data_IF_917990232559
#
_entry.id   IF_917990232559
#
_cell.length_a   1.000
_cell.length_b   1.000
_cell.length_c   1.000
_cell.angle_alpha   90.00
_cell.angle_beta   90.00
_cell.angle_gamma   90.00
#
_symmetry.space_group_name_H-M   'P 1'
#
loop_
_entity.id
_entity.type
_entity.pdbx_description
1 polymer ?
#
# COMPACT_ATOMS: atom_id res chain seq x y z
N UNK A 1 -4.74 14.01 1.72
CA UNK A 1 -5.78 13.77 2.32
C UNK A 1 -6.14 12.33 2.35
N UNK A 2 -5.74 11.89 3.80
CA UNK A 2 -6.03 10.67 4.27
C UNK A 2 -6.99 10.83 5.34
N UNK A 3 -8.11 11.32 5.38
CA UNK A 3 -9.42 10.94 6.67
C UNK A 3 -10.45 10.69 6.20
N UNK A 4 -10.24 8.86 5.75
CA UNK A 4 -11.20 7.94 5.37
C UNK A 4 -10.60 6.91 6.68
N UNK A 5 -9.69 6.72 6.88
CA UNK A 5 -9.34 5.86 7.71
C UNK A 5 -10.35 5.60 8.96
N UNK A 6 -10.51 6.42 10.01
CA UNK A 6 -11.16 6.71 11.14
C UNK A 6 -12.36 6.27 11.10
N UNK A 7 -13.32 6.62 10.20
CA UNK A 7 -14.75 6.55 10.15
C UNK A 7 -14.67 4.89 9.68
N UNK A 8 -14.10 4.37 8.92
CA UNK A 8 -14.24 2.80 7.88
C UNK A 8 -14.02 2.11 8.73
N UNK A 9 -12.80 2.28 9.42
CA UNK A 9 -12.52 1.28 10.65
C UNK A 9 -13.86 1.27 11.96
N UNK A 10 -14.10 2.08 12.36
CA UNK A 10 -15.12 1.87 13.09
C UNK A 10 -15.89 1.43 12.89
N UNK A 11 -16.78 1.82 11.73
CA UNK A 11 -17.92 1.66 10.91
C UNK A 11 -17.53 -0.55 10.94
N UNK A 12 -16.51 -0.63 10.36
CA UNK A 12 -16.22 -1.98 10.20
C UNK A 12 -16.23 -2.79 11.49
N UNK A 13 -15.47 -2.27 12.78
CA UNK A 13 -15.71 -3.10 14.05
C UNK A 13 -17.20 -2.73 14.27
N UNK A 14 -17.93 -2.23 14.01
CA UNK A 14 -19.57 -2.23 14.56
C UNK A 14 -20.66 -2.94 13.58
N UNK A 15 -20.14 -3.16 12.37
CA UNK A 15 -20.44 -4.10 11.33
C UNK A 15 -20.31 -5.36 11.69
N UNK A 16 -18.94 -5.49 12.30
CA UNK A 16 -18.55 -7.02 12.71
C UNK A 16 -19.29 -7.18 14.24
N UNK A 17 -19.04 -6.26 15.03
CA UNK A 17 -19.96 -6.59 16.40
C UNK A 17 -21.71 -6.45 16.17
N UNK A 18 -22.43 -5.82 15.40
CA UNK A 18 -23.91 -5.83 14.62
C UNK A 18 -24.31 -7.38 14.61
N UNK A 19 -23.35 -8.17 13.41
CA UNK A 19 -23.57 -9.21 12.55
C UNK A 19 -23.28 -10.20 13.44
N UNK A 20 -22.22 -10.13 14.61
CA UNK A 20 -21.68 -11.19 15.11
C UNK A 20 -22.62 -11.70 16.22
N UNK A 21 -23.64 -10.61 16.98
CA UNK A 21 -24.51 -10.96 17.89
C UNK A 21 -26.08 -11.85 17.58
N UNK A 22 -26.66 -11.75 16.21
CA UNK A 22 -27.12 -12.70 15.82
C UNK A 22 -26.94 -14.01 15.64
N UNK A 23 -25.73 -13.87 14.76
CA UNK A 23 -25.44 -15.50 14.30
C UNK A 23 -25.13 -15.99 15.63
N UNK A 24 -24.53 -15.24 16.31
CA UNK A 24 -23.95 -16.31 17.77
C UNK A 24 -25.04 -16.69 18.08
N UNK A 25 -26.17 -16.17 18.37
CA UNK A 25 -27.94 -16.22 19.18
C UNK A 25 -28.12 -17.18 18.04
N UNK A 26 -28.40 -17.18 16.97
CA UNK A 26 -28.63 -18.60 15.97
C UNK A 26 -27.55 -19.76 16.25
N UNK A 27 -26.93 -19.59 16.52
CA UNK A 27 -25.40 -20.69 16.50
C UNK A 27 -25.95 -20.96 17.72
N UNK A 28 -26.20 -20.62 18.94
CA UNK A 28 -26.58 -20.96 20.43
C UNK A 28 -27.68 -21.60 20.33
N UNK A 29 -28.63 -21.69 19.75
CA UNK A 29 -30.31 -22.25 19.37
C UNK A 29 -29.91 -23.29 18.91
N UNK A 30 -29.32 -23.67 18.06
CA UNK A 30 -28.83 -24.88 16.94
C UNK A 30 -27.57 -25.43 18.07
N UNK A 31 -27.07 -24.95 19.25
CA UNK A 31 -25.96 -25.76 20.17
C UNK A 31 -27.23 -26.91 21.22
N UNK A 32 -27.82 -25.73 21.35
CA UNK A 32 -29.05 -26.47 22.22
C UNK A 32 -30.18 -27.35 21.29
N UNK A 33 -30.07 -27.61 20.33
CA UNK A 33 -31.22 -28.45 19.69
C UNK A 33 -30.33 -29.86 19.15
N UNK A 34 -29.37 -29.54 19.23
CA UNK A 34 -28.52 -30.78 18.42
C UNK A 34 -27.26 -30.99 19.52
N UNK A 35 -27.42 -32.30 19.90
CA UNK A 35 -25.78 -32.64 20.76
C UNK A 35 -24.55 -32.95 20.11
N UNK A 36 -24.90 -33.37 18.46
CA UNK A 36 -24.03 -33.61 17.57
C UNK A 36 -23.34 -31.90 17.10
N UNK A 37 -23.78 -31.20 16.88
CA UNK A 37 -23.38 -29.59 16.91
C UNK A 37 -22.81 -28.96 17.96
N UNK A 38 -23.48 -29.23 19.05
CA UNK A 38 -22.61 -29.08 20.46
C UNK A 38 -21.32 -29.66 20.79
N UNK A 39 -21.23 -30.81 20.69
CA UNK A 39 -19.77 -31.34 20.94
C UNK A 39 -18.94 -31.33 19.91
N UNK A 40 -19.41 -31.41 18.34
CA UNK A 40 -18.36 -30.95 17.14
C UNK A 40 -17.70 -30.18 16.71
N UNK A 41 -18.91 -28.95 16.68
CA UNK A 41 -18.42 -27.58 16.12
C UNK A 41 -17.90 -26.67 16.99
N UNK A 42 -19.07 -26.69 18.52
CA UNK A 42 -19.34 -25.57 19.47
C UNK A 42 -18.07 -25.75 20.03
N UNK A 43 -17.86 -26.86 20.64
CA UNK A 43 -17.09 -27.40 22.08
C UNK A 43 -15.68 -27.32 21.54
N UNK A 44 -14.84 -27.99 20.46
CA UNK A 44 -13.27 -27.84 20.50
C UNK A 44 -12.96 -26.05 19.94
N UNK A 45 -13.57 -25.05 19.49
CA UNK A 45 -13.11 -23.72 19.69
C UNK A 45 -13.35 -23.30 21.00
N UNK A 46 -14.24 -23.58 21.49
CA UNK A 46 -14.61 -23.00 23.36
C UNK A 46 -13.17 -23.90 24.02
N UNK A 47 -12.97 -25.19 23.67
CA UNK A 47 -12.01 -26.06 24.69
C UNK A 47 -10.33 -24.91 24.02
N UNK A 48 -9.98 -24.80 22.59
CA UNK A 48 -8.80 -24.50 22.55
C UNK A 48 -9.17 -23.40 23.15
N UNK A 49 -9.96 -22.32 22.85
CA UNK A 49 -10.05 -21.06 23.11
C UNK A 49 -9.41 -21.31 24.87
N UNK A 50 -10.21 -21.59 25.65
CA UNK A 50 -9.68 -22.03 27.07
C UNK A 50 -8.68 -22.21 27.21
N UNK A 51 -8.01 -23.19 26.78
CA UNK A 51 -6.54 -23.85 26.68
C UNK A 51 -5.49 -22.91 26.04
N UNK A 52 -5.42 -21.75 25.20
CA UNK A 52 -4.97 -20.82 25.09
C UNK A 52 -4.81 -19.72 25.92
N UNK A 53 -5.91 -19.54 26.39
CA UNK A 53 -6.12 -18.35 27.65
C UNK A 53 -4.90 -19.05 28.70
N UNK A 54 -5.35 -20.12 29.81
CA UNK A 54 -4.72 -20.18 30.77
C UNK A 54 -2.99 -20.83 30.23
N UNK A 55 -2.50 -21.35 28.66
CA UNK A 55 -1.19 -21.32 28.36
C UNK A 55 -0.84 -19.72 28.08
N UNK A 56 -1.52 -19.01 27.55
CA UNK A 56 -1.16 -17.65 27.82
C UNK A 56 -1.09 -16.57 29.06
N UNK A 57 -2.08 -17.11 29.89
CA UNK A 57 -1.77 -16.06 31.04
C UNK A 57 -0.75 -16.90 32.04
N UNK A 58 -0.07 -18.06 32.12
CA UNK A 58 1.03 -18.85 32.65
C UNK A 58 2.16 -18.34 31.89
N UNK A 59 2.21 -18.04 30.47
CA UNK A 59 3.52 -17.42 29.83
C UNK A 59 3.97 -16.27 30.54
N UNK A 60 2.88 -15.39 30.37
CA UNK A 60 3.05 -13.95 30.69
C UNK A 60 3.05 -13.64 31.71
N UNK A 61 3.02 -14.23 32.76
CA UNK A 61 2.97 -14.17 34.53
C UNK A 61 4.50 -15.11 35.05
N UNK A 62 4.62 -15.63 33.85
CA UNK A 62 5.80 -15.93 34.21
C UNK A 62 6.03 -17.47 35.85
N UNK A 63 4.43 -17.50 35.51
CA UNK A 63 3.90 -19.30 36.71
C UNK A 63 4.23 -20.38 35.75
N UNK A 64 4.86 -21.01 36.20
CA UNK A 64 5.18 -22.45 35.40
C UNK A 64 4.08 -22.98 34.61
N UNK A 65 4.10 -24.32 34.16
CA UNK A 65 3.28 -25.18 33.22
C UNK A 65 1.84 -25.67 34.00
N UNK A 66 0.33 -25.08 33.65
CA UNK A 66 -0.54 -25.02 33.76
C UNK A 66 -0.74 -26.44 34.56
N UNK A 67 -1.07 -26.85 35.81
CA UNK A 67 -0.89 -28.08 36.11
C UNK A 67 -2.91 -29.18 35.95
N UNK A 68 -3.31 -28.28 35.65
CA UNK A 68 -4.86 -29.06 34.65
C UNK A 68 -5.73 -27.73 34.72
N UNK A 69 -6.21 -27.47 32.82
CA UNK A 69 -6.99 -26.97 32.58
C UNK A 69 -8.76 -27.52 33.11
N UNK A 70 -9.48 -26.66 33.64
CA UNK A 70 -10.26 -27.87 34.40
C UNK A 70 -11.23 -27.57 32.87
N UNK A 71 -12.07 -28.85 32.57
CA UNK A 71 -13.18 -28.48 31.31
C UNK A 71 -13.98 -27.75 31.53
N UNK A 72 -14.53 -27.03 31.02
CA UNK A 72 -14.94 -25.88 31.02
C UNK A 72 -17.02 -26.56 31.18
N UNK A 73 -17.69 -26.19 32.12
CA UNK A 73 -19.44 -26.17 32.34
C UNK A 73 -19.60 -26.38 30.69
N UNK A 74 -20.44 -26.80 29.96
CA UNK A 74 -21.01 -27.07 29.00
C UNK A 74 -21.63 -26.46 28.24
N UNK A 75 -22.58 -25.71 29.26
CA UNK A 75 -23.52 -24.28 29.32
C UNK A 75 -22.45 -23.41 28.73
N UNK A 76 -21.53 -23.32 29.52
CA UNK A 76 -20.60 -21.62 29.16
C UNK A 76 -19.44 -21.68 28.19
N UNK A 77 -19.14 -23.73 27.61
CA UNK A 77 -18.61 -23.69 26.63
C UNK A 77 -19.54 -23.76 25.00
N UNK A 78 -20.62 -23.65 25.06
CA UNK A 78 -21.60 -23.82 24.53
C UNK A 78 -21.93 -21.70 24.16
N UNK A 79 -22.18 -21.50 24.79
CA UNK A 79 -22.31 -19.93 25.34
C UNK A 79 -20.77 -18.80 24.31
N UNK A 80 -19.91 -19.79 24.57
CA UNK A 80 -18.60 -18.76 24.57
C UNK A 80 -17.98 -19.21 22.86
N UNK A 81 -18.10 -20.84 22.54
CA UNK A 81 -17.78 -21.93 21.33
C UNK A 81 -18.74 -20.98 20.32
N UNK A 82 -20.77 -20.29 20.38
CA UNK A 82 -20.89 -19.68 19.58
C UNK A 82 -20.82 -18.52 19.40
N UNK A 83 -20.27 -17.66 20.25
CA UNK A 83 -19.81 -16.23 19.66
C UNK A 83 -18.33 -16.15 18.91
N UNK A 84 -17.37 -17.09 19.36
CA UNK A 84 -15.88 -17.28 18.93
C UNK A 84 -16.48 -17.53 17.16
N UNK A 85 -17.63 -18.67 17.57
CA UNK A 85 -17.73 -19.46 16.03
C UNK A 85 -18.19 -18.58 14.66
N UNK A 86 -19.32 -17.44 15.58
CA UNK A 86 -20.07 -16.38 14.86
C UNK A 86 -19.11 -15.48 14.30
N UNK A 87 -18.30 -14.87 15.32
CA UNK A 87 -17.14 -13.71 14.54
C UNK A 87 -16.22 -14.73 13.93
N UNK A 88 -15.41 -15.76 13.71
CA UNK A 88 -14.65 -16.45 12.84
C UNK A 88 -15.40 -16.64 11.60
N UNK A 89 -16.76 -16.70 11.65
CA UNK A 89 -17.63 -17.15 10.60
C UNK A 89 -17.54 -15.96 9.39
N UNK A 90 -17.56 -14.81 9.85
CA UNK A 90 -17.27 -13.60 9.44
C UNK A 90 -16.53 -12.74 9.12
N UNK A 91 -15.17 -13.14 10.09
CA UNK A 91 -14.31 -12.44 9.87
C UNK A 91 -13.13 -13.85 8.52
N UNK A 92 -13.94 -14.58 8.75
CA UNK A 92 -13.34 -15.79 7.45
C UNK A 92 -13.81 -15.20 5.95
N UNK A 93 -15.60 -14.80 5.93
CA UNK A 93 -15.74 -14.13 4.60
C UNK A 93 -15.57 -12.70 4.29
N UNK A 94 -14.89 -11.91 5.04
CA UNK A 94 -14.22 -10.69 5.05
C UNK A 94 -12.97 -11.09 4.52
N UNK A 95 -11.90 -11.94 5.07
CA UNK A 95 -10.48 -12.24 4.70
C UNK A 95 -10.81 -12.83 3.52
N UNK A 96 -11.56 -13.73 3.16
CA UNK A 96 -11.80 -14.26 1.42
C UNK A 96 -12.35 -13.46 0.58
N UNK A 97 -12.80 -12.16 0.92
CA UNK A 97 -13.80 -11.41 -0.01
C UNK A 97 -12.35 -10.15 -0.31
N UNK A 98 -11.80 -9.98 0.88
CA UNK A 98 -10.11 -9.02 0.64
C UNK A 98 -9.55 -9.47 -0.44
N UNK A 99 -8.86 -11.82 -0.18
CA UNK A 99 -7.78 -11.75 -0.70
C UNK A 99 -8.42 -11.79 -2.34
N UNK A 100 -9.88 -12.12 -2.56
CA UNK A 100 -10.25 -12.40 -3.90
C UNK A 100 -10.20 -10.74 -4.57
N UNK A 101 -10.34 -9.94 -3.99
CA UNK A 101 -9.96 -8.63 -4.44
C UNK A 101 -8.86 -8.35 -4.65
N UNK A 102 -8.00 -8.82 -3.52
CA UNK A 102 -6.17 -8.58 -3.77
C UNK A 102 -5.72 -9.30 -4.82
N UNK A 103 -5.97 -10.65 -5.29
CA UNK A 103 -5.69 -11.09 -6.53
C UNK A 103 -6.64 -10.67 -7.74
N UNK A 104 -7.69 -9.87 -7.26
CA UNK A 104 -8.55 -9.08 -9.24
C UNK A 104 -7.55 -7.78 -9.29
N UNK A 105 -7.41 -7.02 -7.85
CA UNK A 105 -6.85 -5.80 -8.37
C UNK A 105 -5.43 -5.86 -8.48
N UNK A 106 -4.54 -7.02 -8.18
CA UNK A 106 -2.58 -7.27 -8.58
C UNK A 106 -2.73 -7.56 -9.70
N UNK A 107 -3.68 -8.19 -10.31
CA UNK A 107 -3.96 -8.48 -12.19
C UNK A 107 -3.71 -7.30 -12.63
N UNK A 108 -4.55 -6.01 -12.32
CA UNK A 108 -5.19 -4.90 -13.26
C UNK A 108 -4.39 -3.99 -12.69
N UNK A 109 -3.65 -4.03 -11.57
CA UNK A 109 -2.31 -3.05 -11.20
C UNK A 109 -0.68 -3.45 -11.99
N UNK A 110 -0.53 -5.06 -12.35
CA UNK A 110 0.09 -5.43 -13.28
C UNK A 110 0.34 -4.82 -14.95
N UNK A 111 -1.29 -5.06 -15.55
CA UNK A 111 -1.47 -4.55 -16.94
C UNK A 111 -1.25 -3.34 -16.88
N UNK A 112 -1.59 -2.21 -15.72
CA UNK A 112 -1.47 -0.78 -15.97
C UNK A 112 0.33 -0.90 -15.85
N UNK A 113 1.05 -1.63 -15.02
CA UNK A 113 2.60 -1.41 -14.65
C UNK A 113 2.96 -1.35 -16.69
N UNK A 114 2.60 -2.77 -16.81
CA UNK A 114 3.07 -3.53 -18.39
C UNK A 114 2.70 -2.33 -19.22
N UNK A 115 1.58 -1.44 -19.13
CA UNK A 115 1.48 -0.73 -20.63
C UNK A 115 2.09 0.65 -19.89
N UNK A 116 2.17 1.10 -18.88
CA UNK A 116 3.48 2.13 -18.27
C UNK A 116 4.69 2.20 -18.90
N UNK A 117 5.39 0.99 -18.54
CA UNK A 117 6.46 0.50 -18.94
C UNK A 117 6.55 0.71 -20.45
N UNK A 118 6.01 0.11 -21.16
CA UNK A 118 5.89 0.03 -22.85
C UNK A 118 5.45 1.56 -23.19
N UNK A 119 4.95 2.39 -22.63
CA UNK A 119 5.20 4.50 -22.85
C UNK A 119 6.43 4.45 -22.45
N UNK A 120 6.76 4.11 -21.65
CA UNK A 120 8.68 4.88 -21.41
C UNK A 120 9.39 3.88 -22.89
N UNK A 121 9.25 2.88 -22.73
CA UNK A 121 10.04 2.18 -24.38
C UNK A 121 10.05 3.25 -25.29
N UNK A 122 8.72 3.65 -25.39
CA UNK A 122 8.61 4.31 -26.84
C UNK A 122 9.15 5.36 -26.87
N UNK A 123 8.74 6.30 -25.54
CA UNK A 123 9.83 7.29 -25.26
C UNK A 123 11.44 6.96 -25.46
N UNK A 124 11.92 6.27 -24.81
CA UNK A 124 13.32 6.07 -24.98
C UNK A 124 13.71 5.80 -26.41
N UNK A 125 13.36 4.53 -27.21
CA UNK A 125 13.30 4.02 -28.77
C UNK A 125 13.49 5.76 -29.36
N UNK A 126 12.42 6.59 -29.13
CA UNK A 126 12.10 8.00 -29.92
C UNK A 126 13.41 8.80 -29.46
N UNK A 127 13.82 8.82 -28.63
CA UNK A 127 14.92 9.80 -27.65
C UNK A 127 16.04 9.05 -28.72
N UNK A 128 16.27 7.93 -28.89
CA UNK A 128 17.42 7.15 -29.83
C UNK A 128 17.33 7.40 -30.87
N UNK A 129 16.37 7.25 -31.49
CA UNK A 129 16.43 7.92 -33.06
C UNK A 129 16.31 9.10 -33.36
N UNK A 130 15.98 10.27 -32.72
CA UNK A 130 16.34 11.79 -32.58
C UNK A 130 17.73 11.82 -32.48
N UNK A 131 18.44 11.33 -31.53
CA UNK A 131 19.51 11.12 -31.61
C UNK A 131 20.53 10.68 -32.62
N UNK A 132 19.78 9.74 -33.02
CA UNK A 132 20.45 9.22 -34.47
C UNK A 132 20.41 10.49 -35.65
N UNK A 133 19.25 10.83 -35.76
CA UNK A 133 19.16 11.71 -36.63
C UNK A 133 19.96 12.68 -36.49
N UNK A 134 20.46 13.69 -35.27
CA UNK A 134 21.16 14.74 -35.48
C UNK A 134 22.89 14.57 -35.22
N UNK A 135 23.12 13.22 -35.34
CA UNK A 135 24.60 12.24 -35.53
C UNK A 135 24.46 12.30 -36.98
N UNK A 136 23.33 12.19 -38.05
CA UNK A 136 23.24 11.92 -39.22
C UNK A 136 23.90 12.97 -39.52
N UNK A 137 22.48 14.73 -38.90
CA UNK A 137 22.79 15.74 -39.82
C UNK A 137 24.12 16.18 -39.70
N UNK A 138 24.59 16.31 -38.44
CA UNK A 138 26.01 16.31 -37.89
C UNK A 138 27.13 16.05 -39.09
N UNK A 139 27.38 15.14 -39.47
CA UNK A 139 27.64 14.36 -40.66
C UNK A 139 27.74 15.15 -42.14
N UNK A 140 26.69 15.52 -42.47
CA UNK A 140 25.61 16.23 -43.25
C UNK A 140 26.63 17.61 -43.42
N UNK A 141 26.41 18.48 -42.33
CA UNK A 141 27.01 19.35 -42.19
C UNK A 141 28.59 19.56 -42.09
N UNK A 142 29.54 18.69 -42.14
CA UNK A 142 30.74 18.55 -41.99
C UNK A 142 31.22 18.07 -43.48
N UNK A 143 30.16 17.26 -44.17
CA UNK A 143 30.84 17.12 -45.68
C UNK A 143 30.20 18.10 -46.53
N UNK A 144 29.13 18.79 -46.33
CA UNK A 144 29.09 20.50 -47.11
C UNK A 144 30.10 21.33 -46.50
N UNK A 145 30.50 21.87 -45.37
CA UNK A 145 31.82 22.67 -45.06
C UNK A 145 33.06 22.05 -45.46
N UNK A 146 33.60 20.92 -45.80
CA UNK A 146 34.66 20.71 -46.42
C UNK A 146 34.59 20.69 -47.94
N UNK A 147 33.19 20.62 -48.56
CA UNK A 147 33.17 20.88 -50.33
C UNK A 147 33.37 22.82 -49.68
N UNK A 148 32.62 23.23 -49.33
CA UNK A 148 32.98 24.45 -49.54
C UNK A 148 34.33 25.45 -49.42
N UNK A 149 35.22 24.31 -48.94
CA UNK A 149 36.46 24.78 -48.05
C UNK A 149 36.99 24.66 -49.62
N UNK A 150 36.61 23.56 -50.39
CA UNK A 150 37.60 22.80 -51.45
C UNK A 150 37.35 23.77 -52.61
N UNK A 151 36.11 24.18 -52.78
CA UNK A 151 35.37 25.43 -53.80
C UNK A 151 35.81 26.63 -53.47
N UNK A 152 36.38 26.76 -52.38
CA UNK A 152 36.55 28.21 -52.08
C UNK A 152 37.07 29.10 -53.16
N UNK A 153 36.59 29.88 -54.15
CA UNK A 153 37.02 31.32 -54.98
C UNK A 153 38.02 31.89 -53.93
N UNK A 154 39.04 32.29 -54.85
CA UNK A 154 40.27 33.24 -54.43
C UNK A 154 39.56 34.82 -53.75
N UNK A 155 38.73 35.13 -53.86
CA UNK A 155 38.14 36.73 -53.59
C UNK A 155 36.67 36.93 -52.92
N UNK A 156 36.40 35.80 -52.19
CA UNK A 156 34.93 36.02 -50.85
C UNK A 156 35.14 36.03 -49.45
N UNK A 157 35.04 37.46 -49.08
CA UNK A 157 34.76 37.81 -48.10
C UNK A 157 34.32 37.03 -47.48
N UNK A 158 34.14 36.03 -46.73
CA UNK A 158 33.42 35.44 -45.65
C UNK A 158 32.75 36.18 -44.37
N UNK A 159 31.80 36.50 -44.11
CA UNK A 159 30.94 37.36 -43.03
C UNK A 159 31.39 36.49 -41.54
N UNK A 160 32.48 36.67 -40.84
CA UNK A 160 32.15 36.14 -39.79
C UNK A 160 30.68 35.59 -39.27
N UNK A 161 30.81 34.42 -38.83
CA UNK A 161 29.62 33.69 -38.30
C UNK A 161 29.95 32.89 -37.68
N UNK A 162 29.99 33.61 -36.34
CA UNK A 162 30.27 32.94 -34.78
C UNK A 162 29.70 31.77 -34.59
N UNK A 163 30.06 30.64 -34.66
CA UNK A 163 28.92 29.36 -34.20
C UNK A 163 28.43 30.07 -33.17
N UNK A 164 26.77 29.95 -33.14
CA UNK A 164 26.03 29.88 -32.09
C UNK A 164 26.33 28.09 -31.28
N UNK A 165 26.86 29.08 -30.12
CA UNK A 165 27.25 27.43 -28.99
C UNK A 165 25.69 27.38 -28.92
N UNK A 166 25.46 25.85 -29.42
CA UNK A 166 24.40 25.13 -28.49
C UNK A 166 24.78 24.91 -27.47
N UNK A 167 24.34 25.69 -26.42
CA UNK A 167 24.76 25.05 -24.56
C UNK A 167 23.69 24.06 -24.73
N UNK A 168 24.63 23.11 -24.67
CA UNK A 168 24.02 21.44 -24.24
C UNK A 168 24.10 22.26 -22.51
N UNK A 169 23.24 21.96 -22.41
CA UNK A 169 22.55 22.01 -20.93
C UNK A 169 22.64 20.99 -20.67
N UNK A 170 24.14 20.39 -20.29
CA UNK A 170 24.44 19.16 -19.45
C UNK A 170 23.36 18.98 -18.33
N UNK A 171 22.50 18.57 -17.89
CA UNK A 171 21.58 18.34 -17.06
C UNK A 171 22.37 17.30 -16.36
N UNK A 172 22.95 17.69 -15.00
CA UNK A 172 23.93 17.21 -14.13
C UNK A 172 23.33 15.83 -13.94
N UNK A 173 23.95 14.43 -14.14
CA UNK A 173 23.87 13.24 -13.43
C UNK A 173 23.18 13.80 -11.53
N UNK A 174 22.75 13.94 -11.04
CA UNK A 174 21.99 13.84 -9.94
C UNK A 174 20.91 12.60 -9.85
N UNK A 175 21.77 11.61 -8.50
CA UNK A 175 21.17 10.13 -8.12
C UNK A 175 19.41 10.56 -8.05
N UNK A 176 18.54 9.98 -8.37
CA UNK A 176 17.43 9.55 -8.41
C UNK A 176 17.02 10.61 -6.92
N UNK A 177 16.07 11.32 -7.27
CA UNK A 177 16.06 12.37 -6.08
C UNK A 177 14.26 11.36 -5.65
N UNK A 178 14.24 10.76 -4.77
CA UNK A 178 13.48 10.10 -3.89
C UNK A 178 12.31 10.75 -3.64
N UNK A 179 11.56 11.41 -4.05
CA UNK A 179 10.50 11.85 -3.93
C UNK A 179 10.20 11.76 -2.40
N UNK A 180 10.60 11.50 -1.40
CA UNK A 180 10.02 11.29 -0.16
C UNK A 180 9.06 12.17 0.18
N UNK A 181 7.73 11.84 0.40
CA UNK A 181 6.82 13.05 0.64
C UNK A 181 6.35 12.74 2.47
N UNK A 182 6.74 14.20 2.73
CA UNK A 182 6.64 14.30 4.30
C UNK A 182 5.13 14.53 3.91
N UNK A 183 4.73 14.09 5.67
CA UNK A 183 3.55 14.68 6.01
C UNK A 183 3.44 15.95 6.51
N UNK A 184 2.61 17.04 6.22
CA UNK A 184 1.81 17.94 6.46
C UNK A 184 1.66 17.85 7.48
N UNK A 185 2.57 18.31 8.84
CA UNK A 185 2.17 18.54 10.19
C UNK A 185 1.69 19.95 10.39
N UNK A 186 0.64 20.37 10.27
CA UNK A 186 -0.31 21.43 10.77
C UNK A 186 -0.21 21.46 12.45
N UNK A 187 0.85 22.15 13.28
CA UNK A 187 0.54 22.48 14.69
C UNK A 187 0.75 23.86 14.55
N UNK A 188 -0.26 24.31 15.72
CA UNK A 188 -0.59 25.65 16.50
C UNK A 188 0.05 26.57 16.52
N UNK A 189 -0.73 27.68 15.84
CA UNK A 189 -0.37 29.36 16.31
C UNK A 189 -0.58 29.27 17.88
N UNK A 190 0.72 28.77 18.84
CA UNK A 190 0.06 29.53 20.25
C UNK A 190 0.36 31.09 20.52
N UNK A 191 -0.84 31.76 20.74
CA UNK A 191 -0.87 32.54 21.84
C UNK A 191 0.39 33.09 22.40
N UNK A 192 0.83 35.00 22.07
CA UNK A 192 1.82 35.54 22.54
C UNK A 192 0.90 36.30 23.98
N UNK A 193 0.64 36.52 25.07
CA UNK A 193 0.02 37.59 25.82
C UNK A 193 1.27 38.07 26.14
N UNK A 194 1.46 39.71 26.18
CA UNK A 194 1.93 40.71 26.79
C UNK A 194 1.40 42.11 26.67
N UNK A 195 0.35 43.08 27.85
CA UNK A 195 0.50 44.19 27.93
C UNK A 195 -0.60 44.34 28.80
N UNK A 196 -0.05 44.45 29.99
CA UNK A 196 -0.60 45.13 31.48
C UNK A 196 -0.16 46.98 31.33
N UNK A 197 -0.65 47.76 31.53
CA UNK A 197 -1.06 48.01 33.00
C UNK A 197 -2.36 49.07 33.26
N UNK A 198 -2.39 49.26 34.66
CA UNK A 198 -3.26 50.25 35.41
C UNK A 198 -4.30 51.13 34.71
N UNK A 199 -5.43 51.05 35.87
CA UNK A 199 -5.78 51.69 37.03
C UNK A 199 -7.29 51.17 36.96
#
# INVERSE_FOLDING_TARGET
MVVAAFPLAKLLYLAVRQVSKPIAAGIKTRAKASPFFRTYICMPPAQFYHWADVKIKMWVLNLGSPVKVAKLNEAQAIEQGAEILGETVIFGIAVACLFAEYVRSSRKEAVKEAAAQERLRIMEDGIVEVGMLVQRQDAQIRELTRALLTMKPKNVKIPDYAPHAVIVQRESEDAPTVIRVEPDNGSNLTDSKSQQPKR
#
